data_IF_107370190313
#
_entry.id   IF_107370190313
#
_cell.length_a   1.000
_cell.length_b   1.000
_cell.length_c   1.000
_cell.angle_alpha   90.00
_cell.angle_beta   90.00
_cell.angle_gamma   90.00
#
_symmetry.space_group_name_H-M   'P 1'
#
loop_
_entity.id
_entity.type
_entity.pdbx_description
1 polymer ?
#
# COMPACT_ATOMS: atom_id res chain seq x y z
N UNK A 1 17.10 -6.04 14.56
CA UNK A 1 15.98 -6.65 15.49
C UNK A 1 16.22 -8.53 14.46
N UNK A 2 16.80 -9.80 15.39
CA UNK A 2 17.17 -11.01 14.62
C UNK A 2 15.62 -11.20 14.57
N UNK A 3 15.90 -12.03 13.09
CA UNK A 3 14.41 -12.57 12.85
C UNK A 3 14.24 -13.66 13.61
N UNK A 4 13.18 -14.02 13.92
CA UNK A 4 12.35 -15.15 15.11
C UNK A 4 12.16 -16.10 13.77
N UNK A 5 13.17 -17.02 14.10
CA UNK A 5 12.81 -18.47 13.10
C UNK A 5 11.23 -19.29 13.31
N UNK A 6 11.32 -19.23 14.48
CA UNK A 6 9.37 -19.67 14.32
C UNK A 6 8.45 -18.47 14.24
N UNK A 7 9.01 -17.26 13.86
CA UNK A 7 7.92 -16.39 13.46
C UNK A 7 6.63 -17.17 12.26
N UNK A 8 5.33 -16.69 12.31
CA UNK A 8 4.08 -17.52 11.42
C UNK A 8 4.24 -17.18 10.08
N UNK A 9 4.82 -17.55 9.13
CA UNK A 9 4.97 -17.26 7.80
C UNK A 9 3.41 -17.01 7.16
N UNK A 10 3.54 -15.42 6.75
CA UNK A 10 2.79 -15.07 6.27
C UNK A 10 1.81 -15.74 5.27
N UNK A 11 0.96 -15.74 4.74
CA UNK A 11 0.18 -16.26 3.31
C UNK A 11 0.42 -15.29 2.62
N UNK A 12 1.01 -16.08 1.06
CA UNK A 12 0.69 -15.16 -0.09
C UNK A 12 -0.46 -15.40 -0.87
N UNK A 13 -0.86 -13.70 -0.73
CA UNK A 13 -1.91 -13.76 -1.84
C UNK A 13 -1.65 -13.27 -2.99
N UNK A 14 -2.38 -14.12 -4.30
CA UNK A 14 -1.49 -14.11 -5.58
C UNK A 14 -3.00 -13.50 -6.22
N UNK A 15 -4.19 -14.08 -5.64
CA UNK A 15 -5.14 -13.62 -6.43
C UNK A 15 -5.63 -12.26 -6.86
N UNK A 16 -6.14 -11.59 -7.50
CA UNK A 16 -6.69 -10.82 -7.93
C UNK A 16 -7.90 -10.40 -7.26
N UNK A 17 -8.12 -9.28 -6.29
CA UNK A 17 -9.20 -9.25 -5.91
C UNK A 17 -10.23 -8.13 -7.15
N UNK A 18 -11.94 -8.42 -7.09
CA UNK A 18 -12.90 -7.34 -7.63
C UNK A 18 -12.43 -5.53 -7.51
N UNK A 19 -12.01 -5.50 -5.47
CA UNK A 19 -12.22 -4.11 -5.09
C UNK A 19 -10.91 -4.11 -4.05
N UNK A 20 -10.40 -3.24 -4.19
CA UNK A 20 -9.58 -3.01 -3.00
C UNK A 20 -9.55 -1.16 -2.30
N UNK A 21 -8.80 -0.97 -0.91
CA UNK A 21 -8.91 0.01 -0.50
C UNK A 21 -7.18 0.00 0.04
N UNK A 22 -6.72 1.03 -0.27
CA UNK A 22 -5.58 1.44 0.21
C UNK A 22 -5.53 2.46 1.15
N UNK A 23 -4.85 2.23 2.32
CA UNK A 23 -4.81 3.63 3.21
C UNK A 23 -3.83 3.52 3.77
N UNK A 24 -3.68 5.43 3.86
CA UNK A 24 -2.02 5.33 4.18
C UNK A 24 -2.11 7.10 4.42
N UNK A 25 -1.08 7.24 5.76
CA UNK A 25 -1.00 8.55 6.13
C UNK A 25 -0.15 9.62 5.12
N UNK A 26 0.49 9.58 4.38
CA UNK A 26 1.21 10.60 3.75
C UNK A 26 1.30 10.38 2.39
N UNK A 27 0.92 11.37 1.36
CA UNK A 27 1.10 11.10 -0.28
C UNK A 27 2.59 10.64 -0.63
N UNK A 28 2.74 9.35 -0.45
CA UNK A 28 3.82 8.91 -1.10
C UNK A 28 4.28 6.98 -0.19
N UNK A 29 3.13 7.11 0.67
CA UNK A 29 3.21 5.89 1.24
C UNK A 29 2.90 4.94 0.65
N UNK A 30 1.76 4.77 -0.35
CA UNK A 30 1.30 3.79 -0.78
C UNK A 30 2.24 3.30 -2.30
N UNK A 31 2.76 4.34 -2.44
CA UNK A 31 3.36 4.15 -3.80
C UNK A 31 4.77 3.32 -3.16
N UNK A 32 5.35 3.40 -2.31
CA UNK A 32 6.62 3.26 -1.73
C UNK A 32 6.29 1.75 -1.18
N UNK A 33 4.97 1.42 -0.20
CA UNK A 33 5.04 0.17 0.47
C UNK A 33 3.85 -0.80 -0.36
N UNK A 34 3.23 -0.65 -1.60
CA UNK A 34 2.12 -1.30 -2.25
C UNK A 34 2.21 -0.71 -3.89
N UNK A 35 2.98 0.31 -4.20
CA UNK A 35 2.60 0.98 -5.42
C UNK A 35 2.55 -0.43 -6.70
N UNK A 36 3.77 -1.06 -6.74
CA UNK A 36 3.92 -2.45 -7.53
C UNK A 36 2.64 -3.08 -7.53
N UNK A 37 1.91 -3.36 -6.33
CA UNK A 37 1.06 -4.54 -6.03
C UNK A 37 -0.56 -3.81 -6.79
N UNK A 38 -0.60 -2.66 -6.17
CA UNK A 38 -1.45 -1.72 -6.77
C UNK A 38 -1.69 -1.64 -8.07
N UNK A 39 -0.72 -1.20 -8.73
CA UNK A 39 -0.59 -1.39 -10.34
C UNK A 39 -0.68 -2.63 -10.86
N UNK A 40 -0.08 -3.46 -10.61
CA UNK A 40 -0.54 -5.28 -10.91
C UNK A 40 -2.81 -5.40 -10.95
N UNK A 41 -3.13 -4.90 -9.57
CA UNK A 41 -4.46 -5.09 -9.63
C UNK A 41 -5.20 -4.34 -10.12
N UNK A 42 -4.75 -3.11 -10.08
CA UNK A 42 -5.89 -1.89 -11.35
C UNK A 42 -5.47 -2.63 -12.46
N UNK A 43 -4.17 -2.76 -13.22
CA UNK A 43 -4.27 -3.21 -14.65
C UNK A 43 -4.77 -4.49 -14.79
N UNK A 44 -5.07 -5.37 -14.29
CA UNK A 44 -6.22 -6.39 -14.21
C UNK A 44 -7.86 -6.42 -13.42
N UNK A 45 -8.19 -5.16 -14.24
CA UNK A 45 -9.68 -4.30 -13.88
C UNK A 45 -9.75 -4.57 -12.19
N UNK A 46 -8.76 -4.41 -11.09
CA UNK A 46 -9.36 -4.24 -9.73
C UNK A 46 -9.99 -2.88 -9.31
N UNK A 47 -11.22 -2.51 -9.22
CA UNK A 47 -11.80 -1.14 -8.68
C UNK A 47 -10.81 -0.88 -7.34
N UNK A 48 -9.79 -0.11 -7.40
CA UNK A 48 -9.01 0.63 -6.24
C UNK A 48 -9.47 1.81 -5.91
N UNK A 49 -10.09 2.13 -4.70
CA UNK A 49 -10.02 3.29 -4.10
C UNK A 49 -8.70 3.39 -3.22
N UNK A 50 -8.13 4.54 -2.70
CA UNK A 50 -7.33 5.30 -1.93
C UNK A 50 -7.46 6.28 -0.90
N UNK A 51 -7.55 6.18 0.17
CA UNK A 51 -7.63 6.78 1.10
C UNK A 51 -6.28 7.01 2.25
N UNK A 52 -6.50 8.91 1.76
CA UNK A 52 -5.54 9.60 2.45
C UNK A 52 -5.54 10.39 3.54
N UNK A 53 -5.04 9.43 4.43
CA UNK A 53 -5.27 10.47 5.54
C UNK A 53 -5.29 11.57 6.19
N UNK A 54 -3.98 11.99 5.38
CA UNK A 54 -3.12 13.66 5.43
C UNK A 54 -3.26 14.59 4.48
N UNK A 55 -3.32 15.40 3.82
CA UNK A 55 -2.49 16.28 2.93
C UNK A 55 -1.25 16.16 3.02
N UNK A 56 -0.62 15.60 3.98
CA UNK A 56 1.33 15.15 3.33
C UNK A 56 1.58 17.07 4.06
N UNK A 57 1.40 18.09 4.37
CA UNK A 57 1.61 19.48 4.28
C UNK A 57 2.83 19.90 4.97
N UNK A 58 3.32 18.88 5.99
CA UNK A 58 4.68 18.66 6.46
C UNK A 58 5.89 17.93 5.82
N UNK A 59 5.64 17.87 4.40
CA UNK A 59 6.58 16.59 3.70
C UNK A 59 6.97 17.34 2.59
N UNK A 60 7.76 18.96 2.92
CA UNK A 60 8.17 20.04 2.03
C UNK A 60 9.06 20.91 3.41
N UNK A 61 10.00 21.68 3.02
CA UNK A 61 10.75 22.73 3.91
C UNK A 61 9.68 24.02 2.90
N UNK A 62 9.56 24.38 2.10
CA UNK A 62 8.60 25.11 0.62
C UNK A 62 7.78 25.54 1.71
N UNK A 63 7.41 26.60 1.77
CA UNK A 63 6.54 27.33 2.62
C UNK A 63 5.61 28.60 1.82
#
# INVERSE_FOLDING_TARGET
>A
MPRDANAPKLEIVTDIPDKAMVIFAHPDDAEIGSGGVVAKWAAAGCEVTYVLCTNGAAGTADR
#
